data_IF_216096138040
#
_entry.id   IF_216096138040
#
_cell.length_a   1.000
_cell.length_b   1.000
_cell.length_c   1.000
_cell.angle_alpha   90.00
_cell.angle_beta   90.00
_cell.angle_gamma   90.00
#
_symmetry.space_group_name_H-M   'P 1'
#
loop_
_entity.id
_entity.type
_entity.pdbx_description
1 polymer ?
#
# COMPACT_ATOMS: atom_id res chain seq x y z
N UNK A 1 -10.70 -19.26 5.42
CA UNK A 1 -9.85 -18.82 4.16
C UNK A 1 -9.45 -16.93 4.22
N UNK A 2 -8.80 -16.19 4.59
CA UNK A 2 -8.65 -15.08 5.09
C UNK A 2 -7.24 -14.39 3.75
N UNK A 3 -8.28 -13.58 3.54
CA UNK A 3 -7.32 -12.58 2.78
C UNK A 3 -6.91 -11.10 3.12
N UNK A 4 -5.37 -10.45 3.49
CA UNK A 4 -5.57 -9.08 4.15
C UNK A 4 -4.75 -8.55 2.56
N UNK A 5 -4.86 -7.78 2.77
CA UNK A 5 -3.94 -6.12 1.97
C UNK A 5 -4.23 -4.97 2.78
N UNK A 6 -2.82 -4.63 2.85
CA UNK A 6 -2.55 -3.46 3.55
C UNK A 6 -1.75 -2.18 2.41
N UNK A 7 -2.14 -1.14 2.06
CA UNK A 7 -1.11 -0.27 1.62
C UNK A 7 -0.92 0.69 2.42
N UNK A 8 0.31 1.60 2.37
CA UNK A 8 0.55 2.53 2.66
C UNK A 8 1.39 3.53 1.71
N UNK A 9 0.80 4.79 2.12
CA UNK A 9 1.76 5.85 0.90
C UNK A 9 2.10 6.92 2.20
N UNK A 10 3.38 7.36 2.18
CA UNK A 10 4.14 8.12 3.02
C UNK A 10 4.38 9.24 1.90
N UNK A 11 4.44 10.82 2.63
CA UNK A 11 5.62 11.65 2.62
C UNK A 11 5.93 12.40 3.28
N UNK A 12 6.74 13.26 3.42
CA UNK A 12 7.19 14.14 4.12
C UNK A 12 8.27 13.47 4.94
N UNK A 13 7.78 13.81 6.20
CA UNK A 13 8.38 13.03 7.67
C UNK A 13 7.90 12.26 8.31
N UNK A 14 6.53 11.91 7.79
CA UNK A 14 5.82 10.65 8.04
C UNK A 14 6.05 9.21 8.82
N UNK A 15 5.18 9.27 9.68
CA UNK A 15 5.51 7.88 10.40
C UNK A 15 4.16 6.47 9.95
N UNK A 16 4.79 5.44 9.81
CA UNK A 16 3.13 4.59 9.80
C UNK A 16 4.02 2.93 10.07
N UNK A 17 3.28 2.37 11.01
CA UNK A 17 3.38 0.81 11.56
C UNK A 17 2.63 0.19 11.35
N UNK A 18 2.81 -1.28 11.19
CA UNK A 18 2.27 -1.94 10.77
C UNK A 18 2.81 -3.54 11.98
N UNK A 19 1.67 -3.95 12.03
CA UNK A 19 1.81 -5.03 13.31
C UNK A 19 0.52 -5.83 12.87
N UNK A 20 0.83 -7.04 12.53
CA UNK A 20 0.23 -8.22 11.66
C UNK A 20 0.37 -9.66 12.42
N UNK A 21 -0.31 -10.31 12.95
CA UNK A 21 -0.36 -11.53 13.10
C UNK A 21 -2.15 -12.52 12.53
N UNK A 22 -1.24 -13.29 12.04
CA UNK A 22 -2.16 -14.54 11.95
C UNK A 22 -1.93 -15.86 12.63
N UNK A 23 -2.69 -16.57 13.40
CA UNK A 23 -2.87 -17.30 14.32
C UNK A 23 -3.66 -18.34 13.68
N UNK A 24 -3.13 -19.43 13.38
CA UNK A 24 -3.37 -21.35 12.97
C UNK A 24 -3.81 -22.12 14.31
N UNK A 25 -5.18 -22.15 14.79
CA UNK A 25 -4.69 -22.90 15.73
C UNK A 25 -4.70 -24.17 15.22
N UNK A 26 -4.40 -25.47 16.56
CA UNK A 26 -4.48 -27.01 15.81
C UNK A 26 -5.37 -27.80 14.98
N UNK A 27 -6.64 -27.47 15.18
CA UNK A 27 -7.76 -27.97 14.89
C UNK A 27 -8.10 -27.17 13.34
N UNK A 28 -7.39 -25.75 13.07
CA UNK A 28 -7.54 -25.31 11.41
C UNK A 28 -6.90 -25.57 10.27
N UNK A 29 -7.30 -27.11 10.03
CA UNK A 29 -6.16 -27.59 8.90
C UNK A 29 -7.08 -27.00 7.47
N UNK A 30 -6.41 -27.18 6.42
CA UNK A 30 -6.77 -26.96 5.63
C UNK A 30 -6.94 -24.65 5.30
N UNK A 31 -6.63 -24.30 6.43
CA UNK A 31 -6.34 -22.79 6.66
C UNK A 31 -5.60 -22.55 5.36
N UNK A 32 -6.28 -21.24 4.71
CA UNK A 32 -6.11 -20.63 3.56
C UNK A 32 -5.75 -19.08 3.89
N UNK A 33 -4.63 -18.74 3.98
CA UNK A 33 -4.02 -17.05 4.81
C UNK A 33 -2.91 -16.36 3.62
N UNK A 34 -3.67 -15.24 3.21
CA UNK A 34 -2.27 -14.56 2.87
C UNK A 34 -2.95 -13.05 3.35
N UNK A 35 -1.64 -12.45 3.84
CA UNK A 35 -1.39 -11.37 4.49
C UNK A 35 -0.07 -10.52 3.26
N UNK A 36 -0.57 -9.51 2.86
CA UNK A 36 0.16 -8.48 2.29
C UNK A 36 0.37 -7.08 2.84
N UNK A 37 1.48 -6.85 2.93
CA UNK A 37 1.62 -5.15 3.58
C UNK A 37 2.76 -4.39 2.43
N UNK A 38 2.18 -3.52 1.85
CA UNK A 38 3.08 -2.89 0.79
C UNK A 38 3.16 -1.34 1.27
N UNK A 39 4.05 -0.58 1.02
CA UNK A 39 4.47 0.57 1.79
C UNK A 39 4.98 1.05 0.58
N UNK A 40 4.67 2.38 0.01
CA UNK A 40 5.14 3.93 -0.75
C UNK A 40 5.87 4.67 0.23
N UNK A 41 6.91 4.93 0.03
CA UNK A 41 7.52 6.02 0.83
C UNK A 41 8.26 7.45 -0.53
N UNK A 42 6.94 8.61 -0.82
CA UNK A 42 7.24 9.40 -1.74
C UNK A 42 8.21 10.65 -0.94
N UNK A 43 9.00 10.19 0.27
CA UNK A 43 9.65 11.12 0.82
C UNK A 43 10.89 10.63 1.80
N UNK A 44 12.38 11.14 1.47
CA UNK A 44 13.01 10.31 2.11
C UNK A 44 13.30 10.48 3.86
N UNK A 45 12.63 11.42 4.39
CA UNK A 45 12.92 11.45 5.49
C UNK A 45 11.13 10.38 6.02
N UNK A 46 10.69 9.81 5.25
CA UNK A 46 9.30 9.01 5.77
C UNK A 46 9.75 7.81 6.37
N UNK A 47 9.28 7.21 6.95
CA UNK A 47 9.32 5.94 8.09
C UNK A 47 8.67 4.77 8.31
N UNK A 48 8.52 3.70 7.55
CA UNK A 48 7.85 2.72 8.20
C UNK A 48 8.32 1.21 8.73
N UNK A 49 7.40 0.85 9.50
CA UNK A 49 7.87 0.09 10.50
C UNK A 49 6.47 -1.43 10.21
N UNK A 50 7.15 -2.50 9.64
CA UNK A 50 6.42 -3.45 9.60
C UNK A 50 6.91 -4.68 10.15
N UNK A 51 5.98 -5.67 10.87
CA UNK A 51 6.06 -7.12 11.74
C UNK A 51 5.35 -7.50 11.68
N UNK A 52 5.02 -8.49 9.87
CA UNK A 52 4.11 -9.27 10.48
C UNK A 52 4.66 -10.88 10.83
N UNK A 53 3.75 -11.44 10.96
CA UNK A 53 3.94 -12.83 12.02
C UNK A 53 2.80 -13.54 12.15
N UNK A 54 3.61 -15.22 11.88
CA UNK A 54 2.64 -16.15 11.25
C UNK A 54 3.05 -17.52 12.80
N UNK A 55 2.10 -17.64 13.54
CA UNK A 55 1.64 -18.31 14.47
C UNK A 55 1.18 -19.72 13.99
N UNK A 56 1.50 -20.54 13.67
CA UNK A 56 0.97 -21.67 12.99
C UNK A 56 1.01 -23.45 13.79
N UNK A 57 -0.22 -23.49 13.87
CA UNK A 57 -0.35 -25.11 14.93
C UNK A 57 -0.96 -26.24 14.33
N UNK A 58 -1.18 -25.65 12.62
CA UNK A 58 -1.77 -26.88 11.85
C UNK A 58 -0.67 -27.36 10.41
N UNK A 59 -0.71 -28.59 10.53
CA UNK A 59 0.66 -29.14 9.44
C UNK A 59 -0.33 -28.76 8.14
N UNK A 60 -1.41 -28.97 7.84
CA UNK A 60 -2.36 -28.94 6.60
C UNK A 60 -2.67 -27.54 5.91
N UNK A 61 -1.59 -26.75 6.16
CA UNK A 61 -2.15 -25.08 5.51
C UNK A 61 -1.69 -24.35 4.56
N UNK A 62 -2.06 -23.75 3.94
CA UNK A 62 -2.02 -22.13 3.60
C UNK A 62 -1.53 -20.73 3.72
N UNK A 63 -0.50 -20.87 4.88
CA UNK A 63 -0.47 -19.63 4.73
C UNK A 63 0.98 -18.67 4.83
N UNK A 64 0.74 -17.37 4.47
CA UNK A 64 1.78 -16.38 3.86
C UNK A 64 1.87 -15.14 4.55
N UNK A 65 2.81 -14.50 4.64
CA UNK A 65 2.88 -13.26 5.10
C UNK A 65 3.81 -12.31 3.93
N UNK A 66 3.75 -11.63 3.57
CA UNK A 66 4.86 -10.56 2.65
C UNK A 66 4.26 -9.07 3.21
N UNK A 67 5.95 -8.24 3.36
CA UNK A 67 5.96 -7.20 3.26
C UNK A 67 7.17 -6.49 2.45
N UNK A 68 6.39 -5.53 1.54
CA UNK A 68 7.44 -4.64 1.17
C UNK A 68 7.73 -3.40 1.29
N UNK A 69 8.57 -2.59 1.58
CA UNK A 69 8.49 -1.10 1.61
C UNK A 69 9.86 -0.56 -0.01
N UNK A 70 8.96 0.07 -0.72
CA UNK A 70 9.74 0.81 -1.58
C UNK A 70 9.68 2.58 -2.16
N UNK A 71 9.96 3.08 -3.49
CA UNK A 71 9.64 4.19 -3.56
C UNK A 71 8.96 3.79 -4.93
N UNK A 72 8.57 5.07 -5.50
CA UNK A 72 8.09 4.45 -6.62
C UNK A 72 9.61 4.39 -7.60
N UNK A 73 9.23 4.43 -8.86
CA UNK A 73 10.05 3.26 -9.98
C UNK A 73 10.55 4.75 -10.67
N UNK A 74 11.62 4.99 -10.35
CA UNK A 74 12.10 6.56 -11.64
C UNK A 74 12.38 6.29 -13.37
N UNK A 75 11.85 5.07 -13.59
CA UNK A 75 12.09 4.44 -15.08
C UNK A 75 10.57 4.91 -15.38
N UNK A 76 9.56 4.14 -14.61
CA UNK A 76 8.68 4.61 -14.70
C UNK A 76 7.89 6.01 -15.01
N UNK A 77 8.83 7.20 -14.21
CA UNK A 77 8.84 8.61 -13.87
C UNK A 77 9.11 8.96 -15.58
N UNK A 78 10.35 8.49 -15.58
CA UNK A 78 10.67 8.73 -16.91
C UNK A 78 10.15 8.64 -18.25
N UNK A 79 9.63 7.47 -18.24
CA UNK A 79 8.82 7.29 -19.13
C UNK A 79 7.75 8.02 -19.41
N UNK A 80 6.44 8.34 -18.80
CA UNK A 80 5.56 9.00 -18.54
C UNK A 80 5.86 10.37 -18.45
N UNK A 81 7.05 10.88 -18.71
CA UNK A 81 7.65 12.50 -18.60
C UNK A 81 7.80 12.32 -20.24
N UNK A 82 8.33 11.00 -21.00
CA UNK A 82 9.16 11.23 -22.12
C UNK A 82 7.63 10.80 -23.40
N UNK A 83 6.62 11.04 -22.50
CA UNK A 83 5.59 11.12 -23.29
C UNK A 83 4.42 12.64 -22.67
N UNK A 84 5.61 13.75 -22.08
CA UNK A 84 4.25 14.96 -22.15
C UNK A 84 4.53 15.52 -20.62
N UNK A 85 4.19 14.11 -20.20
CA UNK A 85 3.58 14.14 -18.45
C UNK A 85 4.47 15.18 -17.43
N UNK A 86 3.73 15.89 -16.64
CA UNK A 86 4.49 16.75 -16.26
C UNK A 86 5.28 15.48 -14.68
N UNK A 87 6.28 16.17 -13.86
CA UNK A 87 6.51 14.85 -12.95
C UNK A 87 5.71 14.57 -12.14
N UNK A 88 5.06 15.88 -11.67
CA UNK A 88 4.29 15.40 -10.16
C UNK A 88 2.93 15.11 -11.05
N UNK A 89 2.92 15.03 -11.99
CA UNK A 89 1.28 14.29 -12.09
C UNK A 89 1.86 12.98 -12.43
N UNK A 90 3.07 12.44 -13.10
CA UNK A 90 3.26 10.97 -13.65
C UNK A 90 3.75 10.44 -11.81
N UNK A 91 3.88 11.01 -10.86
CA UNK A 91 4.06 10.72 -9.76
C UNK A 91 2.96 10.45 -8.97
N UNK A 92 1.74 11.34 -9.01
CA UNK A 92 0.18 11.55 -8.50
C UNK A 92 -0.67 10.24 -9.65
N UNK A 93 -0.02 9.83 -10.79
CA UNK A 93 -0.98 8.61 -11.54
C UNK A 93 -0.38 7.59 -10.70
N UNK A 94 0.74 7.29 -10.69
CA UNK A 94 1.63 6.17 -10.18
C UNK A 94 1.21 5.96 -8.95
N UNK A 95 0.90 6.91 -7.72
CA UNK A 95 0.41 6.57 -6.62
C UNK A 95 -1.03 6.58 -6.48
N UNK A 96 -1.80 6.85 -7.42
CA UNK A 96 -3.27 6.61 -7.86
C UNK A 96 -3.64 5.50 -8.04
N UNK A 97 -2.78 4.81 -8.77
CA UNK A 97 -2.92 3.41 -9.56
C UNK A 97 -2.16 2.41 -8.05
N UNK A 98 -1.52 2.74 -7.26
CA UNK A 98 -0.93 2.12 -6.12
C UNK A 98 -1.87 1.93 -5.23
N UNK A 99 -2.83 2.78 -5.07
CA UNK A 99 -4.15 3.15 -3.88
C UNK A 99 -5.06 2.38 -4.80
N UNK A 100 -5.59 2.56 -5.78
CA UNK A 100 -6.37 1.72 -6.78
C UNK A 100 -6.71 0.45 -6.62
N UNK A 101 -5.76 -0.34 -5.89
CA UNK A 101 -5.97 -2.03 -5.78
C UNK A 101 -6.12 -1.84 -4.70
N UNK A 102 -6.57 -1.37 -3.50
CA UNK A 102 -6.81 -1.62 -3.18
C UNK A 102 -8.55 -1.15 -2.87
N UNK A 103 -8.96 -0.08 -3.40
CA UNK A 103 -10.27 0.76 -3.94
C UNK A 103 -11.35 -0.68 -5.08
N UNK A 104 -10.40 -1.17 -5.77
CA UNK A 104 -10.87 -1.99 -6.84
C UNK A 104 -11.29 -3.22 -5.81
N UNK A 105 -10.98 -3.38 -4.81
CA UNK A 105 -11.59 -4.91 -4.19
C UNK A 105 -12.98 -4.35 -3.49
N UNK A 106 -13.39 -3.07 -3.49
CA UNK A 106 -14.35 -2.59 -3.17
C UNK A 106 -15.81 -2.73 -3.79
N UNK A 107 -16.46 -3.70 -2.98
CA UNK A 107 -18.17 -4.28 -3.37
C UNK A 107 -19.16 -3.19 -4.00
N UNK A 108 -18.99 -1.46 -3.30
CA UNK A 108 -19.74 -0.45 -3.85
C UNK A 108 -19.05 -0.01 -4.60
N UNK A 109 -19.69 0.50 -5.70
CA UNK A 109 -19.45 1.54 -6.82
C UNK A 109 -19.30 2.91 -5.95
N UNK A 110 -20.21 3.09 -5.50
CA UNK A 110 -20.63 4.45 -5.16
C UNK A 110 -19.46 4.88 -4.31
N UNK A 111 -19.10 4.01 -3.18
CA UNK A 111 -18.04 4.29 -2.03
C UNK A 111 -16.62 4.55 -2.64
N UNK A 112 -16.55 3.54 -3.70
CA UNK A 112 -15.13 3.64 -4.50
C UNK A 112 -15.17 4.82 -5.11
N UNK A 113 -15.89 5.35 -5.94
CA UNK A 113 -15.98 6.58 -6.48
C UNK A 113 -15.20 7.73 -5.64
N UNK A 114 -16.35 7.73 -4.44
CA UNK A 114 -16.42 9.16 -3.11
C UNK A 114 -14.90 9.17 -3.01
N UNK A 115 -14.12 7.58 -2.70
CA UNK A 115 -12.93 7.50 -2.17
C UNK A 115 -11.73 7.62 -2.58
N UNK A 116 -11.86 7.53 -4.46
CA UNK A 116 -11.42 8.13 -5.25
C UNK A 116 -11.02 9.53 -5.45
N UNK A 117 -11.98 10.32 -5.03
CA UNK A 117 -12.01 11.51 -5.33
C UNK A 117 -11.06 11.84 -3.54
N UNK A 118 -11.40 11.58 -2.35
CA UNK A 118 -11.07 11.97 -1.42
C UNK A 118 -9.40 11.57 -1.31
N UNK A 119 -8.98 10.18 -1.93
CA UNK A 119 -7.52 9.92 -1.86
C UNK A 119 -6.58 11.05 -3.12
N UNK A 120 -7.28 11.28 -3.95
CA UNK A 120 -6.77 12.32 -5.31
C UNK A 120 -6.54 13.33 -4.35
N UNK A 121 -7.34 14.28 -3.80
CA UNK A 121 -7.68 15.33 -3.38
C UNK A 121 -6.23 15.24 -1.71
N UNK A 122 -6.25 14.03 -1.00
CA UNK A 122 -5.05 13.84 0.06
C UNK A 122 -3.95 14.07 -0.52
N UNK A 123 -3.60 13.08 -1.25
CA UNK A 123 -2.01 13.17 -2.66
C UNK A 123 -1.99 14.05 -2.82
N UNK A 124 -2.93 15.49 -3.50
CA UNK A 124 -2.41 16.80 -4.03
C UNK A 124 -2.07 17.53 -2.87
N UNK A 125 -2.95 17.48 -1.80
CA UNK A 125 -2.35 18.51 -0.45
C UNK A 125 -1.06 18.07 0.10
N UNK A 126 -0.54 16.51 0.05
CA UNK A 126 0.37 15.96 0.37
C UNK A 126 1.77 16.73 -0.31
N UNK A 127 1.64 17.37 -1.91
CA UNK A 127 2.55 17.64 -2.60
C UNK A 127 2.75 19.19 -2.32
N UNK A 128 1.88 19.82 -1.73
CA UNK A 128 2.34 21.47 -2.06
C UNK A 128 3.26 21.26 -0.20
N UNK A 129 2.92 20.47 1.03
CA UNK A 129 3.80 20.31 1.64
C UNK A 129 5.49 20.27 1.85
N UNK A 130 6.02 19.44 0.15
CA UNK A 130 6.63 18.96 0.37
C UNK A 130 8.26 20.24 0.15
N UNK A 131 7.75 21.33 -0.31
CA UNK A 131 8.67 22.47 -0.88
C UNK A 131 9.16 23.14 0.52
N UNK A 132 8.59 23.22 1.85
CA UNK A 132 9.83 23.89 2.98
C UNK A 132 10.87 23.30 3.33
N UNK A 133 12.11 22.79 2.64
CA UNK A 133 13.67 22.87 3.52
C UNK A 133 14.56 23.62 2.41
#
# INVERSE_FOLDING_TARGET
ESHQLYKGILAGSSRAVFNGRIIVDQDAQKTDANQANRNLLLSDNATVHSNPQLEIFADDVRCTHGSTVGRLDEEAIFYLRSRGIARDEAIRLLTLAFAGEVLERLPVDELRERLEVVIALRLAAMADNGESA
#
